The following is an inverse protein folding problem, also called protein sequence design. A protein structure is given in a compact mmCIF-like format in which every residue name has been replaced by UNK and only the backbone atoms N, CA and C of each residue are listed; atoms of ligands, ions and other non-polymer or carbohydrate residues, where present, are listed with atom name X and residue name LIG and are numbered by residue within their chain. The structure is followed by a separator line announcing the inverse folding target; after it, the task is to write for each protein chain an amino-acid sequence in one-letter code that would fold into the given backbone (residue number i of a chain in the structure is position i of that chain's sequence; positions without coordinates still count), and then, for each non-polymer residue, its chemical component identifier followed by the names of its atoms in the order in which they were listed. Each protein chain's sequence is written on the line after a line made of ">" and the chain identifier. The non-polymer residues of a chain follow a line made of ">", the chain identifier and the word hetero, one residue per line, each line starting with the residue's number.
data_IF_114619235516
#
_entry.id   IF_114619235516
#
_cell.length_a   1.000
_cell.length_b   1.000
_cell.length_c   1.000
_cell.angle_alpha   90.00
_cell.angle_beta   90.00
_cell.angle_gamma   90.00
#
_symmetry.space_group_name_H-M   'P 1'
#
loop_
_entity.id
_entity.type
_entity.pdbx_description
1 polymer ?
#
# COMPACT_ATOMS: atom_id res chain seq x y z
N UNK A 1 5.00 74.49 14.25
CA UNK A 1 3.86 73.10 14.21
C UNK A 1 4.22 72.79 12.91
N UNK A 2 4.83 71.45 13.32
CA UNK A 2 4.96 70.08 11.84
C UNK A 2 3.91 70.06 11.07
N UNK A 3 3.93 69.93 9.47
CA UNK A 3 3.22 69.22 8.74
C UNK A 3 2.69 67.90 9.13
N UNK A 4 1.84 67.38 9.40
CA UNK A 4 1.45 66.11 9.21
C UNK A 4 1.40 65.42 7.89
N UNK A 5 2.22 64.27 7.54
CA UNK A 5 2.51 64.03 6.88
C UNK A 5 1.35 62.50 7.27
N UNK A 6 -0.13 62.17 6.17
CA UNK A 6 -0.20 61.42 6.01
C UNK A 6 -0.26 60.34 4.80
N UNK A 7 0.82 59.22 5.80
CA UNK A 7 1.04 57.74 4.22
C UNK A 7 -0.58 57.22 3.61
N UNK A 8 -0.58 57.31 2.09
CA UNK A 8 -1.77 56.96 1.67
C UNK A 8 -1.16 55.74 1.61
N UNK A 9 -1.96 54.89 2.22
CA UNK A 9 -2.34 53.33 2.51
C UNK A 9 -2.81 52.84 0.83
N UNK A 10 -1.90 52.51 -0.16
CA UNK A 10 -2.43 51.53 -1.34
C UNK A 10 -1.88 50.01 -1.29
N UNK A 11 -2.21 49.51 -0.07
CA UNK A 11 -2.65 48.30 0.15
C UNK A 11 -3.01 47.35 -1.21
N UNK A 12 -2.31 46.57 -2.50
CA UNK A 12 -2.85 45.83 -3.04
C UNK A 12 -4.24 44.95 -2.76
N UNK A 13 -4.96 44.71 -3.78
CA UNK A 13 -6.20 43.28 -3.26
C UNK A 13 -5.85 42.02 -2.93
N UNK A 14 -5.51 41.20 -2.50
CA UNK A 14 -5.11 40.31 -1.84
C UNK A 14 -5.36 39.06 -3.44
N UNK A 15 -4.83 38.13 -3.53
CA UNK A 15 -5.02 37.44 -4.69
C UNK A 15 -6.08 36.53 -4.81
N UNK A 16 -6.63 36.40 -6.16
CA UNK A 16 -8.33 35.22 -5.93
C UNK A 16 -7.94 33.92 -5.15
N UNK A 17 -8.45 33.28 -4.70
CA UNK A 17 -8.25 31.88 -3.85
C UNK A 17 -7.93 30.80 -5.42
N UNK A 18 -7.03 30.19 -5.01
CA UNK A 18 -6.80 29.33 -6.07
C UNK A 18 -8.32 28.22 -6.58
N UNK A 19 -8.60 28.30 -7.97
CA UNK A 19 -9.46 27.98 -8.18
C UNK A 19 -9.17 26.46 -7.57
N UNK A 20 -10.60 26.00 -6.90
CA UNK A 20 -10.64 24.94 -6.27
C UNK A 20 -11.51 23.97 -7.16
N UNK A 21 -10.28 23.46 -8.19
CA UNK A 21 -10.87 22.40 -9.69
C UNK A 21 -11.61 21.38 -8.78
N UNK A 22 -12.53 21.67 -8.44
CA UNK A 22 -13.70 20.11 -8.34
C UNK A 22 -13.97 19.71 -9.31
N UNK A 23 -12.67 18.83 -9.98
CA UNK A 23 -12.88 17.68 -10.71
C UNK A 23 -13.00 16.65 -9.99
N UNK A 24 -14.23 16.25 -9.66
CA UNK A 24 -13.92 15.33 -8.74
C UNK A 24 -13.80 14.28 -9.79
N UNK A 25 -13.17 14.15 -10.54
CA UNK A 25 -12.95 12.51 -11.74
C UNK A 25 -13.67 11.71 -11.40
N UNK A 26 -14.59 11.17 -11.87
CA UNK A 26 -15.06 10.17 -12.14
C UNK A 26 -14.07 9.24 -12.06
N UNK A 27 -13.79 8.70 -10.77
CA UNK A 27 -12.41 7.43 -10.46
C UNK A 27 -13.49 6.01 -11.11
N UNK A 28 -12.83 4.90 -11.95
CA UNK A 28 -13.78 4.28 -12.14
C UNK A 28 -14.29 3.47 -11.19
N UNK A 29 -15.16 2.30 -10.67
CA UNK A 29 -15.73 2.04 -9.96
C UNK A 29 -15.35 0.75 -9.97
N UNK A 30 -14.44 0.34 -8.93
CA UNK A 30 -13.67 -1.16 -9.09
C UNK A 30 -15.01 -2.19 -8.98
N UNK A 31 -14.78 -3.30 -9.56
CA UNK A 31 -15.49 -4.47 -9.72
C UNK A 31 -15.63 -5.24 -8.68
N UNK A 32 -14.45 -5.36 -8.05
CA UNK A 32 -14.63 -5.95 -6.73
C UNK A 32 -15.66 -5.44 -5.65
N UNK A 33 -16.47 -6.72 -5.93
CA UNK A 33 -17.54 -6.56 -4.59
C UNK A 33 -17.46 -7.81 -3.43
N UNK A 34 -16.78 -8.06 -3.28
CA UNK A 34 -16.19 -9.26 -2.13
C UNK A 34 -15.26 -8.39 -1.21
N UNK A 35 -15.70 -8.30 0.23
CA UNK A 35 -14.22 -8.12 0.93
C UNK A 35 -13.02 -8.77 1.31
N UNK A 36 -12.03 -8.21 1.26
CA UNK A 36 -10.49 -8.66 0.98
C UNK A 36 -10.33 -8.64 2.97
N UNK A 37 -10.45 -10.16 2.79
CA UNK A 37 -9.73 -10.66 3.87
C UNK A 37 -8.39 -11.15 4.25
N UNK A 38 -7.70 -10.30 4.63
CA UNK A 38 -6.65 -11.30 4.87
C UNK A 38 -6.13 -12.30 6.47
N UNK A 39 -5.87 -13.85 5.85
CA UNK A 39 -6.23 -14.40 7.24
C UNK A 39 -4.93 -14.29 8.23
N UNK A 40 -3.62 -13.28 7.67
CA UNK A 40 -2.93 -13.07 8.63
C UNK A 40 -1.89 -11.48 7.80
N UNK A 41 -1.74 -11.00 8.57
CA UNK A 41 -1.30 -9.67 8.75
C UNK A 41 0.52 -9.82 8.86
N UNK A 42 0.81 -10.56 10.28
CA UNK A 42 2.13 -10.38 10.70
C UNK A 42 2.89 -11.52 9.60
N UNK A 43 3.81 -10.92 9.21
CA UNK A 43 5.36 -11.82 7.91
C UNK A 43 5.52 -13.12 9.30
N UNK A 44 5.99 -13.84 8.28
CA UNK A 44 6.68 -15.10 8.83
C UNK A 44 8.25 -15.13 8.98
N UNK A 45 8.85 -14.67 10.21
CA UNK A 45 9.93 -14.13 10.35
C UNK A 45 10.96 -15.18 10.79
N UNK A 46 12.38 -15.44 10.43
CA UNK A 46 12.97 -16.55 10.80
C UNK A 46 13.32 -16.30 12.40
N UNK A 47 13.35 -17.63 13.22
CA UNK A 47 13.93 -17.75 14.40
C UNK A 47 14.89 -17.16 14.76
N UNK A 48 15.04 -16.31 15.63
CA UNK A 48 16.19 -15.57 16.21
C UNK A 48 16.84 -14.77 15.41
N UNK A 49 16.01 -14.22 14.35
CA UNK A 49 16.77 -12.67 13.26
C UNK A 49 16.43 -11.28 14.52
N UNK A 50 15.95 -11.78 15.26
CA UNK A 50 15.67 -10.49 16.26
C UNK A 50 17.01 -10.61 17.19
N UNK A 51 17.86 -11.58 17.37
CA UNK A 51 18.97 -11.59 18.57
C UNK A 51 20.40 -11.34 17.18
N UNK A 52 20.40 -11.77 16.33
CA UNK A 52 21.28 -11.85 15.68
C UNK A 52 21.31 -11.19 14.32
N UNK A 53 21.68 -9.91 14.11
CA UNK A 53 21.88 -8.80 12.69
C UNK A 53 22.34 -9.51 11.39
N UNK A 54 23.40 -10.51 11.75
CA UNK A 54 23.37 -11.62 10.29
C UNK A 54 22.12 -12.38 10.07
N UNK A 55 21.69 -12.60 10.92
CA UNK A 55 20.70 -13.08 10.41
C UNK A 55 19.32 -12.52 9.54
N UNK A 56 18.97 -12.73 8.11
CA UNK A 56 17.84 -12.27 7.69
C UNK A 56 16.66 -12.50 7.82
N UNK A 57 16.22 -11.37 8.09
CA UNK A 57 14.33 -11.36 8.69
C UNK A 57 13.38 -12.62 7.84
N UNK A 58 13.99 -12.84 6.38
CA UNK A 58 13.11 -13.97 5.66
C UNK A 58 13.06 -15.12 5.90
N UNK A 59 12.26 -15.64 6.07
CA UNK A 59 11.97 -16.88 5.91
C UNK A 59 12.82 -18.17 5.21
N UNK A 60 13.50 -18.73 6.50
CA UNK A 60 13.79 -19.83 5.80
C UNK A 60 13.26 -21.38 6.98
N UNK A 61 12.98 -22.56 5.92
CA UNK A 61 12.43 -23.58 6.93
C UNK A 61 13.63 -23.85 8.17
N UNK A 62 13.67 -24.03 8.75
CA UNK A 62 14.08 -24.94 9.82
C UNK A 62 14.70 -26.45 9.38
N UNK A 63 15.95 -26.72 10.01
CA UNK A 63 16.36 -28.14 9.45
C UNK A 63 16.29 -29.04 11.10
N UNK A 64 17.11 -28.49 11.22
CA UNK A 64 17.85 -28.98 12.65
C UNK A 64 16.77 -29.47 13.73
N UNK A 65 17.49 -30.62 14.02
CA UNK A 65 16.90 -31.56 14.90
C UNK A 65 15.55 -31.26 15.84
N UNK A 66 16.61 -30.02 16.73
CA UNK A 66 16.23 -29.74 18.57
C UNK A 66 14.93 -28.34 18.24
N UNK A 67 14.85 -27.69 16.77
CA UNK A 67 14.11 -26.58 16.38
C UNK A 67 12.91 -26.54 17.17
N UNK A 68 12.77 -25.58 18.00
CA UNK A 68 11.10 -25.69 18.29
C UNK A 68 10.35 -25.09 17.38
N UNK A 69 10.61 -24.67 16.58
CA UNK A 69 9.37 -23.65 15.10
C UNK A 69 9.60 -25.74 14.41
N UNK A 70 10.60 -26.34 13.95
CA UNK A 70 10.07 -27.51 13.33
C UNK A 70 9.35 -28.19 13.98
N UNK A 71 9.41 -28.56 15.10
CA UNK A 71 8.48 -29.35 16.23
C UNK A 71 7.25 -28.97 16.21
N UNK A 72 6.88 -27.48 15.78
CA UNK A 72 5.55 -26.71 16.34
C UNK A 72 5.12 -26.66 17.64
N UNK A 73 6.39 -26.27 18.41
CA UNK A 73 5.67 -26.13 20.19
C UNK A 73 5.07 -25.01 19.74
N UNK A 74 4.17 -24.84 20.92
CA UNK A 74 3.02 -23.65 21.27
C UNK A 74 4.41 -22.34 21.75
N UNK A 75 3.53 -20.85 21.40
CA UNK A 75 4.65 -19.80 21.40
C UNK A 75 5.39 -19.21 20.57
N UNK A 76 6.32 -20.29 19.80
CA UNK A 76 6.69 -20.00 18.84
C UNK A 76 6.46 -19.63 17.23
N UNK A 77 7.51 -18.77 16.51
CA UNK A 77 6.78 -18.51 14.99
C UNK A 77 6.17 -19.75 14.15
N UNK A 78 4.77 -19.17 14.12
CA UNK A 78 3.86 -20.37 12.73
C UNK A 78 4.84 -20.38 11.35
N UNK A 79 4.92 -22.07 10.78
CA UNK A 79 5.50 -21.87 9.83
C UNK A 79 4.27 -21.56 8.52
N UNK A 80 4.29 -20.96 7.51
CA UNK A 80 4.39 -20.22 6.32
C UNK A 80 3.67 -22.08 5.93
N UNK A 81 2.08 -22.06 5.99
CA UNK A 81 1.50 -23.37 4.89
C UNK A 81 0.38 -22.79 3.79
N UNK A 82 0.05 -23.83 3.24
CA UNK A 82 -1.07 -22.99 2.17
C UNK A 82 -2.10 -22.78 2.78
N UNK A 83 -2.56 -23.33 3.66
CA UNK A 83 -3.72 -22.36 5.02
C UNK A 83 -3.73 -21.25 4.79
N UNK A 84 -2.85 -20.51 4.99
CA UNK A 84 -2.71 -18.95 5.00
C UNK A 84 -2.66 -18.12 3.68
N UNK A 85 -3.20 -19.08 2.46
CA UNK A 85 -3.56 -18.54 1.27
C UNK A 85 -4.67 -17.44 1.79
N UNK A 86 -4.84 -16.04 1.01
CA UNK A 86 -5.82 -15.63 0.29
C UNK A 86 -6.78 -16.33 -0.58
N UNK A 87 -8.10 -15.83 -0.27
CA UNK A 87 -8.55 -16.12 -1.38
C UNK A 87 -8.58 -15.89 -2.85
N UNK A 88 -8.98 -16.57 -3.71
CA UNK A 88 -8.47 -16.81 -5.19
C UNK A 88 -8.90 -15.46 -5.78
N UNK A 89 -9.86 -15.17 -5.38
CA UNK A 89 -10.82 -13.72 -6.40
C UNK A 89 -9.67 -12.85 -5.93
N UNK A 90 -9.44 -12.65 -4.35
CA UNK A 90 -8.88 -11.59 -3.71
C UNK A 90 -7.68 -11.58 -3.83
N UNK A 91 -7.21 -12.11 -4.45
CA UNK A 91 -5.81 -12.34 -4.30
C UNK A 91 -4.85 -11.31 -5.23
N UNK A 92 -3.70 -11.14 -4.74
CA UNK A 92 -3.20 -9.53 -5.56
C UNK A 92 -3.71 -8.12 -5.31
N UNK A 93 -4.89 -8.02 -5.01
CA UNK A 93 -5.83 -6.97 -4.85
C UNK A 93 -5.31 -5.92 -3.93
N UNK A 94 -5.35 -4.81 -4.34
CA UNK A 94 -4.61 -3.19 -3.60
C UNK A 94 -6.24 -3.34 -2.50
N UNK A 95 -5.98 -2.81 -1.39
CA UNK A 95 -7.27 -2.26 -0.93
C UNK A 95 -8.01 -1.02 -1.40
N UNK A 96 -7.46 -0.34 -2.68
CA UNK A 96 -8.40 0.23 -3.03
C UNK A 96 -9.32 -0.72 -4.57
N UNK A 97 -9.45 -1.95 -4.44
CA UNK A 97 -9.81 -2.84 -4.78
C UNK A 97 -9.86 -3.28 -6.58
N UNK A 98 -8.46 -2.37 -6.87
CA UNK A 98 -7.84 -3.00 -8.34
C UNK A 98 -6.63 -4.06 -8.31
N UNK A 99 -6.25 -4.33 -8.99
CA UNK A 99 -4.54 -5.32 -9.41
C UNK A 99 -3.69 -4.12 -9.31
N UNK A 100 -2.78 -4.34 -9.19
CA UNK A 100 -1.50 -3.99 -9.40
C UNK A 100 -1.18 -4.12 -10.91
N UNK A 101 -0.57 -3.09 -11.89
CA UNK A 101 0.25 -3.76 -12.97
C UNK A 101 1.69 -2.65 -13.02
N UNK A 102 2.77 -2.74 -13.30
CA UNK A 102 3.69 -1.91 -13.26
C UNK A 102 3.57 -1.73 -14.72
N UNK A 103 3.80 -0.46 -14.81
CA UNK A 103 3.98 0.01 -16.59
C UNK A 103 5.01 0.46 -16.66
N UNK A 104 5.98 0.21 -18.03
CA UNK A 104 7.42 0.19 -18.26
C UNK A 104 7.47 0.79 -19.54
N UNK A 105 6.11 0.98 -19.95
CA UNK A 105 6.34 1.77 -21.40
C UNK A 105 4.95 2.12 -22.03
N UNK A 106 4.90 3.46 -23.09
CA UNK A 106 3.44 4.12 -23.32
C UNK A 106 2.81 2.56 -23.85
N UNK A 107 3.10 1.84 -24.58
CA UNK A 107 2.42 0.33 -24.86
C UNK A 107 1.72 0.02 -24.69
N UNK A 108 2.02 -0.22 -22.86
CA UNK A 108 1.67 -1.09 -21.97
C UNK A 108 0.08 0.15 -21.38
N UNK A 109 0.29 1.13 -21.46
CA UNK A 109 -1.32 1.69 -21.07
C UNK A 109 -2.98 1.65 -21.96
N UNK A 110 -2.44 1.27 -23.26
CA UNK A 110 -3.51 0.79 -23.80
C UNK A 110 -4.00 -0.53 -23.59
N UNK A 111 -3.02 -1.78 -23.07
CA UNK A 111 -3.37 -2.71 -22.12
C UNK A 111 -4.37 -2.53 -21.46
N UNK A 112 -3.75 -1.32 -20.27
CA UNK A 112 -4.66 -0.95 -19.05
C UNK A 112 -6.40 -0.06 -19.76
N UNK A 113 -6.10 0.48 -20.79
CA UNK A 113 -7.32 0.87 -21.08
C UNK A 113 -8.49 -0.19 -21.90
N UNK A 114 -8.40 -1.38 -21.71
CA UNK A 114 -9.50 -2.29 -21.58
C UNK A 114 -9.86 -3.04 -20.32
N UNK A 115 -8.74 -2.90 -19.45
CA UNK A 115 -8.95 -3.55 -18.38
C UNK A 115 -9.21 -2.31 -16.70
N UNK A 116 -9.38 -1.32 -17.43
CA UNK A 116 -9.67 0.50 -16.75
C UNK A 116 -10.88 0.16 -15.24
N UNK A 117 -11.61 -0.71 -15.01
CA UNK A 117 -12.13 -1.48 -13.99
C UNK A 117 -11.71 -2.43 -12.86
N UNK A 118 -10.42 -3.02 -13.68
CA UNK A 118 -9.80 -4.04 -12.86
C UNK A 118 -8.39 -4.12 -12.32
N UNK A 119 -7.47 -3.40 -13.10
CA UNK A 119 -6.58 -2.69 -13.22
C UNK A 119 -5.94 -1.50 -12.88
N UNK A 120 -4.64 -0.87 -11.68
CA UNK A 120 -4.72 0.35 -11.42
C UNK A 120 -2.94 0.16 -11.79
N UNK A 121 -2.47 0.94 -11.95
CA UNK A 121 -1.20 1.74 -12.17
C UNK A 121 -0.37 1.78 -10.49
#
# INVERSE_FOLDING_TARGET
>A
RKPSLLPNSSTPPPPPPPRRCSDRSKMAVPLLTKKIVKKRVKQFKRPHSDRYIGLKTSWRRPKGIDSRVRRKFKGCTLMPNIGYGSDKKTRHYLPNKFKKFVVHNVSELELLMMHNRDVLC
#
